data_IF_836415495219
#
_entry.id   IF_836415495219
#
_cell.length_a   1.000
_cell.length_b   1.000
_cell.length_c   1.000
_cell.angle_alpha   90.00
_cell.angle_beta   90.00
_cell.angle_gamma   90.00
#
_symmetry.space_group_name_H-M   'P 1'
#
loop_
_entity.id
_entity.type
_entity.pdbx_description
1 polymer ?
#
# COMPACT_ATOMS: atom_id res chain seq x y z
N UNK A 1 -7.71 -7.74 7.21
CA UNK A 1 -8.71 -8.13 5.87
C UNK A 1 -7.24 -7.60 4.95
N UNK A 2 -7.33 -8.84 3.62
CA UNK A 2 -6.41 -8.93 2.62
C UNK A 2 -6.84 -7.57 1.04
N UNK A 3 -5.97 -6.41 1.78
CA UNK A 3 -6.12 -5.87 0.13
C UNK A 3 -4.92 -5.30 -0.70
N UNK A 4 -5.11 -6.51 -2.05
CA UNK A 4 -4.33 -7.41 -3.09
C UNK A 4 -3.58 -6.42 -3.76
N UNK A 5 -4.08 -5.21 -3.94
CA UNK A 5 -3.39 -4.12 -4.34
C UNK A 5 -1.97 -3.68 -3.85
N UNK A 6 -2.05 -3.63 -2.54
CA UNK A 6 -0.39 -3.71 -1.89
C UNK A 6 0.65 -4.25 -2.78
N UNK A 7 0.19 -5.33 -2.70
CA UNK A 7 1.40 -6.25 -3.00
C UNK A 7 1.46 -5.86 -4.86
N UNK A 8 -0.02 -5.96 -5.42
CA UNK A 8 0.69 -5.98 -6.80
C UNK A 8 1.41 -4.98 -7.20
N UNK A 9 1.00 -3.40 -6.83
CA UNK A 9 1.83 -2.25 -6.75
C UNK A 9 3.21 -2.29 -6.64
N UNK A 10 3.50 -3.08 -5.08
CA UNK A 10 4.96 -3.23 -4.61
C UNK A 10 5.49 -4.18 -5.75
N UNK A 11 5.03 -4.94 -6.53
CA UNK A 11 5.42 -5.89 -7.47
C UNK A 11 5.80 -5.76 -8.56
N UNK A 12 4.68 -4.25 -9.19
CA UNK A 12 4.87 -3.54 -10.48
C UNK A 12 5.79 -3.28 -10.32
N UNK A 13 6.72 -2.57 -9.02
CA UNK A 13 7.53 -1.37 -9.27
C UNK A 13 8.86 -2.08 -8.55
N UNK A 14 9.11 -3.37 -8.64
CA UNK A 14 10.27 -4.46 -8.62
C UNK A 14 10.48 -3.78 -7.09
N UNK A 15 9.89 -3.44 -6.28
CA UNK A 15 10.46 -3.67 -4.79
C UNK A 15 9.92 -4.51 -4.13
N UNK A 16 11.13 -4.97 -3.45
CA UNK A 16 11.04 -5.70 -2.27
C UNK A 16 10.37 -5.40 -0.86
N UNK A 17 9.81 -6.14 -0.10
CA UNK A 17 9.17 -6.27 1.26
C UNK A 17 10.08 -5.47 1.92
N UNK A 18 11.34 -5.49 2.04
CA UNK A 18 12.22 -5.24 2.79
C UNK A 18 12.37 -3.45 2.07
N UNK A 19 12.16 -3.38 1.45
CA UNK A 19 12.70 -1.82 0.09
C UNK A 19 10.60 -0.78 1.12
N UNK A 20 10.27 -1.36 0.74
CA UNK A 20 9.05 -0.88 1.16
C UNK A 20 8.49 -0.44 2.81
N UNK A 21 8.93 -1.76 3.41
CA UNK A 21 9.27 -1.76 5.03
C UNK A 21 10.30 -0.57 5.50
N UNK A 22 11.25 -0.45 4.82
CA UNK A 22 12.29 0.59 5.38
C UNK A 22 11.19 1.99 5.11
N UNK A 23 10.82 1.98 3.97
CA UNK A 23 10.27 3.11 3.63
C UNK A 23 9.43 4.06 4.70
N UNK A 24 8.57 2.64 4.95
CA UNK A 24 7.59 2.97 5.94
C UNK A 24 8.09 3.08 7.06
N UNK A 25 9.49 3.04 7.63
CA UNK A 25 9.73 3.12 8.80
C UNK A 25 9.77 1.74 9.98
N UNK A 26 9.34 0.44 9.98
CA UNK A 26 9.06 -0.86 10.37
C UNK A 26 9.58 -1.45 9.39
N UNK A 27 9.96 -2.80 11.00
CA UNK A 27 10.86 -3.81 10.28
C UNK A 27 9.64 -4.60 9.57
N UNK A 28 10.56 -5.62 8.74
CA UNK A 28 10.07 -6.27 7.45
C UNK A 28 8.96 -7.20 7.78
N UNK A 29 9.55 -7.70 8.73
CA UNK A 29 8.26 -8.88 9.62
C UNK A 29 6.92 -8.17 9.67
N UNK A 30 6.93 -6.99 9.86
CA UNK A 30 5.64 -5.96 10.60
C UNK A 30 5.14 -6.05 9.58
N UNK A 31 5.50 -5.69 8.36
CA UNK A 31 5.03 -5.34 6.93
C UNK A 31 4.52 -6.33 6.54
N UNK A 32 5.31 -7.55 6.28
CA UNK A 32 4.67 -9.02 5.94
C UNK A 32 3.12 -9.00 6.16
N UNK A 33 3.11 -8.99 7.50
CA UNK A 33 2.17 -9.32 7.89
C UNK A 33 0.95 -8.14 7.85
N UNK A 34 1.11 -6.86 7.60
CA UNK A 34 0.02 -5.74 6.93
C UNK A 34 0.17 -6.87 5.05
N UNK A 35 0.97 -6.78 4.78
CA UNK A 35 0.37 -7.32 3.06
C UNK A 35 -0.26 -8.65 2.99
N UNK A 36 0.16 -9.46 3.83
CA UNK A 36 -0.38 -10.49 3.98
C UNK A 36 -2.05 -10.90 4.09
N UNK A 37 -2.31 -9.76 5.29
CA UNK A 37 -3.94 -9.18 5.65
C UNK A 37 -4.03 -10.01 7.20
N UNK A 38 -2.58 -10.78 7.69
CA UNK A 38 -2.92 -11.24 8.93
C UNK A 38 -2.88 -10.29 9.83
N UNK A 39 -2.62 -8.90 9.78
CA UNK A 39 -2.81 -8.02 10.38
C UNK A 39 -3.28 -6.71 9.78
N UNK A 40 -4.20 -5.89 10.25
CA UNK A 40 -5.01 -5.04 10.11
C UNK A 40 -3.95 -3.97 9.39
N UNK A 41 -3.61 -3.16 8.49
CA UNK A 41 -2.56 -2.30 7.92
C UNK A 41 -3.40 -0.65 8.86
N UNK A 42 -2.28 -0.01 9.28
CA UNK A 42 -2.96 1.11 9.83
C UNK A 42 -2.83 2.15 8.72
N UNK A 43 -3.98 2.93 8.96
CA UNK A 43 -4.39 4.11 8.40
C UNK A 43 -3.07 5.24 8.03
N UNK A 44 -2.70 5.32 8.55
CA UNK A 44 -0.86 6.26 8.59
C UNK A 44 0.06 5.47 7.28
N UNK A 45 -0.33 3.95 7.49
CA UNK A 45 0.67 3.58 6.48
C UNK A 45 0.10 3.21 5.10
N UNK A 46 -1.50 3.44 4.84
CA UNK A 46 -1.92 3.46 4.22
C UNK A 46 -1.76 4.57 3.27
N UNK A 47 -1.95 5.50 4.16
CA UNK A 47 -1.54 7.12 3.31
C UNK A 47 -0.03 7.18 2.52
N UNK A 48 0.64 6.58 3.63
CA UNK A 48 1.90 6.65 3.15
C UNK A 48 2.11 5.55 1.98
N UNK A 49 1.48 4.85 1.37
CA UNK A 49 1.72 3.69 0.26
C UNK A 49 0.88 4.41 -1.02
N UNK A 50 -0.10 4.61 -0.32
CA UNK A 50 -0.77 5.64 -1.63
C UNK A 50 0.54 6.91 -2.53
N UNK A 51 1.25 7.29 -1.31
CA UNK A 51 1.55 8.10 -1.51
C UNK A 51 3.16 7.52 -2.55
N UNK A 52 3.48 7.32 -1.64
CA UNK A 52 4.43 6.12 -2.50
C UNK A 52 4.66 5.69 -3.68
N UNK A 53 3.22 5.16 -4.36
CA UNK A 53 2.54 4.45 -5.74
C UNK A 53 1.68 5.37 -6.52
N UNK A 54 1.90 6.66 -5.85
CA UNK A 54 0.77 7.98 -6.25
C UNK A 54 -0.63 7.33 -7.16
N UNK A 55 -1.10 6.63 -5.87
CA UNK A 55 -2.60 6.75 -6.32
C UNK A 55 -3.61 6.78 -5.32
N UNK A 56 -4.62 6.74 -5.68
CA UNK A 56 -5.39 7.12 -4.36
C UNK A 56 -5.84 6.18 -3.51
N UNK A 57 -5.91 6.37 -1.86
CA UNK A 57 -6.30 5.29 -1.03
C UNK A 57 -7.24 4.97 -1.40
N UNK A 58 -8.23 5.06 -1.92
CA UNK A 58 -9.46 4.27 -2.68
C UNK A 58 -8.93 3.12 -3.26
N UNK A 59 -8.04 3.68 -4.61
CA UNK A 59 -7.50 2.78 -6.17
C UNK A 59 -6.67 1.19 -4.97
N UNK A 60 -6.19 1.76 -3.95
CA UNK A 60 -5.27 0.83 -3.06
C UNK A 60 -6.26 0.11 -2.25
N UNK A 61 -6.84 0.46 -1.96
CA UNK A 61 -8.15 -0.75 -0.45
C UNK A 61 -9.08 -1.57 -1.79
N UNK A 62 -9.27 -1.23 -3.17
CA UNK A 62 -10.04 -1.98 -4.05
C UNK A 62 -11.13 -1.56 -4.59
N UNK A 63 -11.29 0.17 -3.60
CA UNK A 63 -12.68 0.89 -3.77
C UNK A 63 -12.90 1.27 -4.89
N UNK A 64 -12.20 1.35 -5.64
CA UNK A 64 -12.27 1.66 -6.90
C UNK A 64 -11.23 1.58 -8.22
N UNK A 65 -11.42 1.72 -9.23
CA UNK A 65 -10.39 0.94 -10.22
C UNK A 65 -9.89 2.44 -10.87
N UNK A 66 -10.02 3.63 -10.57
CA UNK A 66 -9.17 4.82 -10.45
C UNK A 66 -7.90 5.12 -10.04
N UNK A 67 -6.65 4.91 -10.30
CA UNK A 67 -5.27 5.16 -9.73
C UNK A 67 -5.18 6.05 -9.26
N UNK A 68 -6.21 7.66 -9.65
CA UNK A 68 -5.59 8.65 -9.06
C UNK A 68 -7.15 9.41 -8.88
N UNK A 69 -6.96 10.55 -7.34
CA UNK A 69 -7.98 10.78 -7.11
C UNK A 69 -8.70 11.79 -8.40
N UNK A 70 -9.79 11.46 -8.17
CA UNK A 70 -10.51 12.93 -9.10
C UNK A 70 -10.61 14.29 -8.86
N UNK A 71 -9.78 14.87 -9.43
CA UNK A 71 -10.02 15.80 -9.49
C UNK A 71 -10.99 17.15 -8.99
N UNK A 72 -10.62 17.95 -8.73
CA UNK A 72 -10.79 18.54 -7.98
C UNK A 72 -11.22 19.18 -8.35
N UNK A 73 -10.43 19.89 -7.88
CA UNK A 73 -10.22 20.55 -7.24
C UNK A 73 -10.18 20.94 -7.01
#
# INVERSE_FOLDING_TARGET
MYFRRIRDLREDRDLTQTAVADYLNMHRSVYRRYESGEREIPVWAVLALAELYRVSTDYLLGRTDRTLPTAKK
#
